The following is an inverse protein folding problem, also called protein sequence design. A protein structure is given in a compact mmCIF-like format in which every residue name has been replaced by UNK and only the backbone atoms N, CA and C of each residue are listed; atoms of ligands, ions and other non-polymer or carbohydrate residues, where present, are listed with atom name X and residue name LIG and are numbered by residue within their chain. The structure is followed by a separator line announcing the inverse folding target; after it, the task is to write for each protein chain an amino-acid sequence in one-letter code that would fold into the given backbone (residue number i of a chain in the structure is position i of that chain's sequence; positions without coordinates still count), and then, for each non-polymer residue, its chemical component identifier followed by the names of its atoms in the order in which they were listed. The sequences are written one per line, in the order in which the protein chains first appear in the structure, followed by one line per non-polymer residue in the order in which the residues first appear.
data_IF_515626439719
#
_entry.id   IF_515626439719
#
_cell.length_a   1.000
_cell.length_b   1.000
_cell.length_c   1.000
_cell.angle_alpha   90.00
_cell.angle_beta   90.00
_cell.angle_gamma   90.00
#
_symmetry.space_group_name_H-M   'P 1'
#
loop_
_entity.id
_entity.type
_entity.pdbx_description
1 polymer ?
#
# COMPACT_ATOMS: atom_id res chain seq x y z
N UNK A 1 -7.61 -19.90 7.30
CA UNK A 1 -8.24 -19.08 6.00
C UNK A 1 -7.18 -19.04 4.95
N UNK A 2 -7.65 -19.48 3.54
CA UNK A 2 -6.20 -19.27 2.22
C UNK A 2 -6.34 -17.66 2.53
N UNK A 3 -4.83 -17.12 2.60
CA UNK A 3 -4.53 -15.90 2.18
C UNK A 3 -5.59 -15.63 1.14
N UNK A 4 -5.98 -15.80 -0.37
CA UNK A 4 -6.89 -15.14 -1.21
C UNK A 4 -8.40 -15.22 -0.98
N UNK A 5 -8.80 -15.63 0.15
CA UNK A 5 -9.94 -15.73 0.71
C UNK A 5 -9.77 -14.70 1.89
N UNK A 6 -8.67 -13.77 2.53
CA UNK A 6 -8.89 -13.11 3.75
C UNK A 6 -9.03 -12.01 2.67
N UNK A 7 -7.70 -11.49 1.77
CA UNK A 7 -7.93 -10.58 0.38
C UNK A 7 -9.06 -10.33 0.31
N UNK A 8 -9.78 -11.09 -0.43
CA UNK A 8 -11.44 -10.56 -0.68
C UNK A 8 -12.24 -10.12 0.12
N UNK A 9 -11.78 -10.92 1.39
CA UNK A 9 -12.62 -10.01 3.36
C UNK A 9 -12.17 -8.47 3.01
N UNK A 10 -11.15 -8.16 2.82
CA UNK A 10 -9.87 -7.07 2.87
C UNK A 10 -10.53 -6.21 2.00
N UNK A 11 -10.85 -6.71 0.48
CA UNK A 11 -11.07 -5.64 -0.36
C UNK A 11 -12.61 -5.29 -0.14
N UNK A 12 -13.59 -6.06 0.84
CA UNK A 12 -14.88 -5.44 0.55
C UNK A 12 -14.83 -4.72 2.17
N UNK A 13 -14.04 -4.99 2.63
CA UNK A 13 -14.06 -4.39 4.20
C UNK A 13 -12.70 -3.04 4.61
N UNK A 14 -12.30 -2.57 3.18
CA UNK A 14 -11.51 -1.35 3.48
C UNK A 14 -11.93 -0.47 4.16
N UNK A 15 -11.11 0.30 5.15
CA UNK A 15 -11.05 1.16 6.27
C UNK A 15 -11.37 2.96 4.76
N UNK A 16 -11.57 4.04 5.51
CA UNK A 16 -11.69 5.19 5.14
C UNK A 16 -10.40 5.84 3.99
N UNK A 17 -9.84 5.46 4.94
CA UNK A 17 -8.46 5.74 4.35
C UNK A 17 -8.13 5.01 3.13
N UNK A 18 -8.18 3.78 3.58
CA UNK A 18 -7.85 2.65 1.80
C UNK A 18 -8.87 3.20 1.55
N UNK A 19 -10.24 3.46 1.11
CA UNK A 19 -11.25 3.89 0.45
C UNK A 19 -10.83 4.84 -0.56
N UNK A 20 -10.42 6.10 0.23
CA UNK A 20 -9.69 7.05 -0.52
C UNK A 20 -8.73 7.21 -1.24
N UNK A 21 -7.82 6.13 -0.84
CA UNK A 21 -6.58 6.17 -1.63
C UNK A 21 -6.77 5.17 -3.01
N UNK A 22 -7.77 4.13 -2.51
CA UNK A 22 -8.09 3.55 -3.95
C UNK A 22 -8.92 4.34 -4.56
N UNK A 23 -9.53 5.20 -4.42
CA UNK A 23 -10.15 6.14 -5.74
C UNK A 23 -9.52 6.70 -6.88
N UNK A 24 -8.40 6.90 -6.11
CA UNK A 24 -7.34 7.52 -6.94
C UNK A 24 -6.47 6.79 -7.40
N UNK A 25 -5.68 5.54 -6.62
CA UNK A 25 -5.01 4.38 -7.23
C UNK A 25 -6.15 3.71 -8.45
N UNK A 26 -7.00 3.18 -8.17
CA UNK A 26 -7.46 2.08 -9.21
C UNK A 26 -7.60 2.74 -10.62
N UNK A 27 -8.18 1.84 -11.81
CA UNK A 27 -8.22 1.81 -12.92
C UNK A 27 -7.08 2.69 -13.63
N UNK A 28 -6.00 2.87 -13.16
CA UNK A 28 -4.91 3.92 -13.45
C UNK A 28 -5.12 5.41 -13.59
N UNK A 29 -5.88 5.44 -12.55
CA UNK A 29 -6.33 6.95 -12.20
C UNK A 29 -5.15 7.91 -11.78
N UNK A 30 -3.69 7.46 -11.37
CA UNK A 30 -2.65 7.83 -11.27
C UNK A 30 -1.77 7.69 -11.97
N UNK A 31 -2.23 8.87 -12.92
CA UNK A 31 -0.96 8.98 -14.15
C UNK A 31 -0.58 7.43 -15.03
N UNK A 32 -1.36 6.55 -15.64
CA UNK A 32 -1.20 5.84 -16.05
C UNK A 32 -0.85 4.55 -15.19
N UNK A 33 -0.39 4.35 -13.19
CA UNK A 33 0.32 3.68 -12.60
C UNK A 33 -0.58 2.16 -12.59
N UNK A 34 0.04 1.27 -12.78
CA UNK A 34 -1.04 0.08 -12.18
C UNK A 34 -0.95 -0.44 -10.61
N UNK A 35 -2.10 -0.01 -10.07
CA UNK A 35 -1.52 -0.21 -8.83
C UNK A 35 -2.98 -1.75 -8.88
N UNK A 36 -2.28 -2.69 -7.78
CA UNK A 36 -2.67 -3.91 -6.70
C UNK A 36 -3.65 -3.10 -5.26
N UNK A 37 -4.54 -3.78 -5.03
CA UNK A 37 -4.78 -3.58 -3.56
C UNK A 37 -4.92 -4.82 -2.40
N UNK A 38 -4.60 -5.21 -1.43
CA UNK A 38 -4.84 -6.10 -0.63
C UNK A 38 -4.06 -7.36 -1.38
N UNK A 39 -3.19 -7.45 -1.69
CA UNK A 39 -1.79 -8.34 -2.40
C UNK A 39 -1.46 -8.97 -1.72
N UNK A 40 -2.07 -10.57 -1.63
CA UNK A 40 -1.20 -11.14 -1.00
C UNK A 40 0.78 -11.15 -1.84
N UNK A 41 1.69 -11.01 -0.71
CA UNK A 41 3.05 -11.37 -0.95
C UNK A 41 4.02 -11.90 -0.19
N UNK A 42 4.11 -12.99 -0.52
CA UNK A 42 4.66 -13.88 0.30
C UNK A 42 3.48 -14.47 2.06
N UNK A 43 4.14 -14.47 2.66
CA UNK A 43 3.45 -14.54 4.20
C UNK A 43 2.47 -13.38 4.79
N UNK A 44 2.64 -12.25 3.64
CA UNK A 44 1.87 -11.24 4.03
C UNK A 44 1.05 -10.86 3.04
N UNK A 45 0.00 -9.82 3.33
CA UNK A 45 -1.31 -9.44 2.65
C UNK A 45 -0.31 -7.39 2.81
N UNK A 46 -0.42 -6.78 1.85
CA UNK A 46 -0.26 -5.41 1.73
C UNK A 46 -1.48 -4.48 0.98
N UNK A 47 -1.80 -3.42 1.72
CA UNK A 47 -2.77 -2.64 1.12
C UNK A 47 -3.05 -1.97 -0.13
N UNK A 48 -1.83 -1.72 -0.59
CA UNK A 48 -1.56 -1.08 -2.06
C UNK A 48 0.06 -1.49 -2.45
N UNK A 49 -0.16 -1.67 -3.82
CA UNK A 49 1.15 -2.34 -4.24
C UNK A 49 1.31 -2.10 -6.10
N UNK A 50 2.61 -0.94 -6.94
CA UNK A 50 2.74 -1.02 -8.13
C UNK A 50 4.16 -2.20 -7.84
N UNK A 51 3.72 -2.55 -8.80
CA UNK A 51 4.86 -4.20 -9.02
C UNK A 51 6.13 -3.75 -10.05
N UNK A 52 5.64 -2.96 -10.71
CA UNK A 52 6.47 -2.17 -12.25
C UNK A 52 7.96 -1.44 -10.97
N UNK A 53 7.47 -0.77 -10.14
CA UNK A 53 8.38 -0.18 -9.56
C UNK A 53 8.53 -0.70 -8.03
N UNK A 54 7.83 -1.89 -7.39
CA UNK A 54 7.82 -2.41 -6.86
C UNK A 54 7.87 -1.60 -5.06
N UNK A 55 6.89 -1.06 -4.79
CA UNK A 55 6.81 0.02 -4.11
C UNK A 55 4.83 -0.24 -3.48
N UNK A 56 5.33 -0.29 -2.51
CA UNK A 56 4.07 -0.73 -1.71
C UNK A 56 3.45 0.47 -1.11
N UNK A 57 2.60 0.60 -0.49
CA UNK A 57 1.36 1.92 -0.10
C UNK A 57 0.51 1.05 0.76
N UNK A 58 0.78 1.76 2.39
CA UNK A 58 -0.05 1.30 3.10
C UNK A 58 -0.22 2.51 4.07
N UNK A 59 -1.94 2.30 4.41
CA UNK A 59 -2.40 3.30 5.24
C UNK A 59 -2.56 2.54 6.61
N UNK A 60 -1.84 3.65 7.96
CA UNK A 60 -1.64 3.21 8.73
C UNK A 60 -2.81 4.03 9.42
N UNK A 61 -3.69 3.28 11.15
CA UNK A 61 -4.58 3.78 11.81
C UNK A 61 -4.16 4.70 12.87
N UNK A 62 -2.97 4.14 13.00
CA UNK A 62 -1.85 4.64 14.41
C UNK A 62 -2.40 3.55 15.72
N UNK A 63 -1.92 2.55 15.43
CA UNK A 63 -1.34 1.52 16.65
C UNK A 63 -0.25 0.41 16.32
N UNK A 64 0.81 0.98 14.99
CA UNK A 64 1.91 0.57 15.18
C UNK A 64 2.88 0.90 16.20
N UNK A 65 2.67 0.42 17.69
CA UNK A 65 3.78 0.23 18.87
C UNK A 65 4.28 -0.47 17.92
N UNK A 66 5.83 -0.01 17.68
CA UNK A 66 6.89 -1.26 17.07
C UNK A 66 6.82 -2.26 17.63
N UNK A 67 6.46 -3.06 17.21
CA UNK A 67 6.37 -4.47 17.55
C UNK A 67 7.62 -5.35 16.83
N UNK A 68 7.89 -6.41 17.33
CA UNK A 68 9.32 -7.38 16.67
C UNK A 68 8.81 -7.93 15.14
N UNK A 69 6.74 -7.99 15.34
CA UNK A 69 6.51 -8.98 14.11
C UNK A 69 6.35 -7.85 12.93
N UNK A 70 6.40 -5.98 13.13
CA UNK A 70 6.75 -5.44 12.41
C UNK A 70 7.67 -5.17 11.22
N UNK A 71 9.03 -5.42 12.38
CA UNK A 71 9.80 -5.33 11.89
C UNK A 71 10.43 -6.52 10.84
N UNK A 72 10.10 -7.27 11.49
CA UNK A 72 10.41 -8.72 10.35
C UNK A 72 9.46 -8.82 8.90
N UNK A 73 8.33 -7.85 8.87
CA UNK A 73 7.55 -7.56 7.96
C UNK A 73 7.61 -6.75 7.16
N UNK A 74 8.77 -6.05 7.81
CA UNK A 74 9.56 -4.70 6.67
C UNK A 74 10.42 -5.54 6.19
N UNK A 75 11.19 -6.06 7.21
CA UNK A 75 12.76 -6.85 6.79
C UNK A 75 12.38 -8.01 5.57
N UNK A 76 11.39 -8.82 5.73
CA UNK A 76 11.12 -9.30 4.18
C UNK A 76 10.73 -8.54 3.01
N UNK A 77 9.81 -7.76 2.94
CA UNK A 77 9.40 -7.16 1.77
C UNK A 77 10.69 -6.19 1.31
N UNK A 78 11.26 -5.87 1.98
CA UNK A 78 12.28 -4.69 1.75
C UNK A 78 13.33 -6.18 1.00
N UNK A 79 13.72 -7.12 1.08
CA UNK A 79 14.05 -8.45 1.17
C UNK A 79 13.76 -8.51 -0.22
N UNK A 80 12.48 -8.67 -0.54
CA UNK A 80 11.95 -8.69 -2.08
C UNK A 80 12.16 -7.38 -2.76
N UNK A 81 13.22 -6.97 -1.94
CA UNK A 81 12.97 -5.54 -3.27
C UNK A 81 11.52 -4.41 -3.68
N UNK A 82 11.14 -4.45 -2.22
CA UNK A 82 9.43 -3.60 -2.37
C UNK A 82 10.81 -2.35 -1.82
N UNK A 83 10.47 -0.99 -1.63
CA UNK A 83 9.59 0.20 -1.10
C UNK A 83 8.64 0.41 -0.48
N UNK A 84 8.38 0.24 0.96
CA UNK A 84 7.28 0.17 1.73
C UNK A 84 7.05 2.02 1.83
N UNK A 85 5.81 2.17 1.58
CA UNK A 85 5.79 3.56 1.75
C UNK A 85 4.49 3.85 3.35
N UNK A 86 4.84 4.13 4.41
CA UNK A 86 3.44 3.96 5.29
C UNK A 86 2.66 5.39 5.52
N UNK A 87 1.47 5.75 5.47
CA UNK A 87 1.14 7.21 5.50
C UNK A 87 -0.17 6.90 6.47
N UNK A 88 -0.25 7.93 7.47
CA UNK A 88 -1.14 7.89 8.87
C UNK A 88 -2.94 8.15 7.97
N UNK A 89 -3.69 7.45 8.62
CA UNK A 89 -5.24 7.59 7.98
C UNK A 89 -5.41 9.34 7.95
N UNK A 90 -5.29 10.67 9.04
CA UNK A 90 -5.37 11.36 8.84
C UNK A 90 -4.43 12.00 7.85
N UNK A 91 -3.27 11.91 7.30
CA UNK A 91 -2.66 12.31 6.26
C UNK A 91 -3.65 12.11 5.03
N UNK A 92 -3.79 10.74 4.99
CA UNK A 92 -4.23 10.04 3.93
C UNK A 92 -6.13 11.19 3.28
N UNK A 93 -6.34 11.11 4.33
CA UNK A 93 -8.06 11.74 4.47
C UNK A 93 -8.07 13.21 4.25
N UNK A 94 -7.29 13.95 4.91
CA UNK A 94 -6.92 15.00 5.04
C UNK A 94 -6.14 16.14 3.67
N UNK A 95 -5.09 15.41 3.44
CA UNK A 95 -3.98 15.98 2.74
C UNK A 95 -3.58 14.92 1.40
N UNK A 96 -4.89 14.29 1.17
CA UNK A 96 -5.05 13.62 0.09
C UNK A 96 -3.25 13.86 -1.67
N UNK A 97 -3.83 14.51 -2.24
CA UNK A 97 -2.97 15.39 -2.77
C UNK A 97 -1.43 15.31 -2.77
N UNK A 98 -1.07 15.23 -1.04
CA UNK A 98 0.24 15.55 -1.12
C UNK A 98 0.66 13.95 -1.16
N UNK A 99 -0.33 13.25 -0.40
CA UNK A 99 0.27 11.68 -0.14
C UNK A 99 0.02 10.96 -1.55
N UNK A 100 -0.73 11.36 -2.82
CA UNK A 100 -0.34 11.40 -4.02
C UNK A 100 0.60 11.67 -4.53
N UNK A 101 0.98 12.68 -4.26
CA UNK A 101 2.24 13.62 -4.92
C UNK A 101 3.90 12.53 -4.64
N UNK A 102 3.67 12.12 -3.55
CA UNK A 102 4.92 11.33 -2.87
C UNK A 102 4.81 9.85 -3.43
N UNK A 103 3.54 9.24 -3.33
CA UNK A 103 3.34 7.91 -4.24
C UNK A 103 3.78 8.31 -5.64
N UNK A 104 3.35 9.24 -6.39
CA UNK A 104 3.64 9.15 -8.03
C UNK A 104 5.37 9.55 -8.13
N UNK A 105 5.69 10.35 -7.12
CA UNK A 105 7.37 10.30 -7.33
C UNK A 105 7.84 8.91 -7.17
N UNK A 106 7.64 7.87 -5.89
CA UNK A 106 7.95 7.01 -5.77
C UNK A 106 7.88 5.97 -7.29
N UNK A 107 6.63 5.93 -7.37
CA UNK A 107 6.44 4.83 -8.64
C UNK A 107 7.28 5.44 -9.65
N UNK A 108 7.81 6.34 -10.47
CA UNK A 108 7.94 7.70 -11.54
C UNK A 108 9.44 7.02 -11.92
N UNK A 109 10.22 7.08 -10.31
CA UNK A 109 11.65 6.92 -10.52
C UNK A 109 12.45 5.54 -10.50
N UNK A 110 11.70 4.49 -10.94
CA UNK A 110 12.15 3.29 -11.38
C UNK A 110 11.97 2.63 -12.65
N UNK A 111 11.30 3.50 -13.70
CA UNK A 111 10.88 3.06 -15.32
C UNK A 111 11.77 3.74 -16.01
N UNK A 112 13.37 3.11 -15.68
CA UNK A 112 14.50 3.23 -16.71
C UNK A 112 15.28 2.33 -16.64
#
# INVERSE_FOLDING_TARGET
MNQTTFAKHLRKNMTDAERRLWFHLRAYRLNGKRFRRQQPLGPFIVDFVHFGSKVIVEADGGQHSESATDERRDAWLKAQGYRVLRFWNHEILRQTDVVLSVIYKAVEGRGE
#
